data_IF_976957916773
#
_entry.id   IF_976957916773
#
_cell.length_a   1.000
_cell.length_b   1.000
_cell.length_c   1.000
_cell.angle_alpha   90.00
_cell.angle_beta   90.00
_cell.angle_gamma   90.00
#
_symmetry.space_group_name_H-M   'P 1'
#
loop_
_entity.id
_entity.type
_entity.pdbx_description
1 polymer ?
#
# COMPACT_ATOMS: atom_id res chain seq x y z
N UNK A 1 40.76 33.91 22.87
CA UNK A 1 40.26 32.36 23.19
C UNK A 1 39.45 31.84 24.30
N UNK A 2 39.34 32.32 25.32
CA UNK A 2 38.11 32.33 26.73
C UNK A 2 36.87 32.28 26.04
N UNK A 3 36.46 33.34 25.50
CA UNK A 3 35.28 33.32 24.58
C UNK A 3 34.56 33.23 23.25
N UNK A 4 35.57 32.79 22.44
CA UNK A 4 35.30 31.85 21.79
C UNK A 4 34.54 30.24 21.93
N UNK A 5 35.44 29.85 22.82
CA UNK A 5 35.20 28.43 23.58
C UNK A 5 33.80 28.74 24.35
N UNK A 6 33.30 29.89 24.89
CA UNK A 6 32.29 29.52 25.36
C UNK A 6 30.80 29.65 24.46
N UNK A 7 31.23 30.86 23.44
CA UNK A 7 30.37 31.04 22.09
C UNK A 7 29.97 29.46 21.73
N UNK A 8 30.83 28.33 21.09
CA UNK A 8 30.58 27.32 20.68
C UNK A 8 30.24 26.52 21.68
N UNK A 9 30.41 26.46 23.19
CA UNK A 9 29.66 25.60 24.00
C UNK A 9 28.30 26.02 23.83
N UNK A 10 27.84 27.65 23.87
CA UNK A 10 26.08 27.79 23.78
C UNK A 10 25.77 27.73 22.38
N UNK A 11 26.40 27.60 21.38
CA UNK A 11 25.73 27.27 20.32
C UNK A 11 25.11 25.79 20.19
N UNK A 12 25.97 24.79 20.90
CA UNK A 12 25.85 23.61 20.59
C UNK A 12 24.49 23.31 22.15
N UNK A 13 25.04 23.57 22.73
CA UNK A 13 23.39 23.96 24.05
C UNK A 13 22.29 24.30 23.51
N UNK A 14 22.42 25.06 22.46
CA UNK A 14 21.05 25.84 21.67
C UNK A 14 20.63 24.72 20.03
N UNK A 15 21.64 24.51 19.86
CA UNK A 15 20.89 23.17 19.30
C UNK A 15 20.11 22.04 19.86
N UNK A 16 19.01 22.58 20.60
CA UNK A 16 17.69 22.60 21.27
C UNK A 16 17.40 20.81 19.91
N UNK A 17 17.45 19.99 20.70
CA UNK A 17 16.61 18.69 20.48
C UNK A 17 15.45 19.01 19.58
N UNK A 18 15.51 18.75 18.18
CA UNK A 18 14.66 19.25 17.76
C UNK A 18 14.11 17.60 17.59
N UNK A 19 13.09 17.52 18.37
CA UNK A 19 12.68 15.80 18.67
C UNK A 19 11.85 15.55 16.95
N UNK A 20 12.40 15.25 16.23
CA UNK A 20 11.62 15.02 15.03
C UNK A 20 10.64 13.89 15.49
N UNK A 21 9.66 14.29 15.58
CA UNK A 21 8.24 13.39 15.75
C UNK A 21 8.40 12.43 14.15
N UNK A 22 8.38 11.28 14.51
CA UNK A 22 7.93 10.98 12.88
C UNK A 22 6.53 9.95 13.86
N UNK A 23 5.43 10.10 12.43
CA UNK A 23 4.36 9.58 12.67
C UNK A 23 4.69 7.80 12.36
N UNK A 24 4.15 7.25 13.14
CA UNK A 24 3.91 5.71 13.60
C UNK A 24 3.45 5.32 11.82
N UNK A 25 4.09 4.43 11.08
CA UNK A 25 3.36 4.02 9.53
C UNK A 25 2.87 2.89 9.56
N UNK A 26 2.12 2.36 8.76
CA UNK A 26 1.33 0.86 8.84
C UNK A 26 0.10 0.62 9.93
N UNK A 27 -0.72 2.11 9.54
CA UNK A 27 -1.83 1.72 10.49
C UNK A 27 -2.66 0.26 10.05
N UNK A 28 -3.22 -0.53 10.88
CA UNK A 28 -4.13 -1.60 10.16
C UNK A 28 -5.61 -1.13 9.92
N UNK A 29 -6.04 -1.43 8.52
CA UNK A 29 -7.35 -0.65 8.13
C UNK A 29 -8.29 -0.71 9.50
N UNK A 30 -8.79 -1.98 9.91
CA UNK A 30 -9.35 -2.41 10.94
C UNK A 30 -9.53 -1.13 11.94
N UNK A 31 -8.71 -0.65 12.45
CA UNK A 31 -8.59 0.32 13.20
C UNK A 31 -8.69 1.72 13.28
N UNK A 32 -8.64 2.20 11.54
CA UNK A 32 -8.43 3.58 11.13
C UNK A 32 -9.64 4.21 11.69
N UNK A 33 -10.91 3.80 12.22
CA UNK A 33 -11.62 4.77 12.50
C UNK A 33 -11.75 4.75 14.00
N UNK A 34 -11.44 4.00 14.84
CA UNK A 34 -11.71 4.01 15.96
C UNK A 34 -10.39 4.59 16.68
N UNK A 35 -9.23 4.64 16.01
CA UNK A 35 -7.51 4.55 16.65
C UNK A 35 -6.93 6.20 15.73
N UNK A 36 -6.83 5.88 14.27
CA UNK A 36 -6.48 6.56 13.68
C UNK A 36 -7.15 7.75 13.02
N UNK A 37 -8.46 8.25 12.97
CA UNK A 37 -9.00 8.75 11.76
C UNK A 37 -8.76 10.45 12.53
N UNK A 38 -8.38 10.61 14.04
CA UNK A 38 -7.87 12.11 14.24
C UNK A 38 -6.54 12.38 13.66
N UNK A 39 -5.65 11.34 13.92
CA UNK A 39 -4.67 11.60 13.72
C UNK A 39 -4.21 11.79 12.14
N UNK A 40 -4.72 11.43 11.45
CA UNK A 40 -5.13 11.33 9.62
C UNK A 40 -6.04 12.39 9.51
N UNK A 41 -6.71 13.36 10.09
CA UNK A 41 -7.26 14.22 9.75
C UNK A 41 -6.28 15.48 10.28
N UNK A 42 -5.79 15.42 11.19
CA UNK A 42 -4.92 16.77 11.72
C UNK A 42 -3.55 16.63 10.68
N UNK A 43 -3.17 15.63 10.06
CA UNK A 43 -2.31 15.26 8.67
C UNK A 43 -2.71 15.85 7.47
N UNK A 44 -3.79 16.27 7.35
CA UNK A 44 -4.59 16.42 6.50
C UNK A 44 -5.94 15.67 5.70
N UNK A 45 -6.03 14.56 6.22
CA UNK A 45 -7.04 13.61 5.63
C UNK A 45 -8.47 14.52 5.28
N UNK A 46 -9.07 14.24 4.32
CA UNK A 46 -10.25 15.06 4.34
C UNK A 46 -11.59 14.38 3.88
N UNK A 47 -11.18 13.13 4.07
CA UNK A 47 -11.98 11.98 3.68
C UNK A 47 -12.37 11.05 4.88
N UNK A 48 -13.68 10.70 5.25
CA UNK A 48 -14.07 9.88 6.45
C UNK A 48 -13.21 8.74 6.36
N UNK A 49 -12.50 8.10 7.03
CA UNK A 49 -12.25 6.65 7.48
C UNK A 49 -12.88 5.38 7.14
N UNK A 50 -13.76 5.52 7.37
CA UNK A 50 -15.41 4.53 6.18
C UNK A 50 -15.46 4.57 4.59
N UNK A 51 -14.51 5.82 4.30
CA UNK A 51 -14.24 5.81 2.90
C UNK A 51 -13.64 4.96 2.25
N UNK A 52 -12.46 4.89 3.48
CA UNK A 52 -11.58 4.47 2.91
C UNK A 52 -11.47 2.72 3.16
N UNK A 53 -11.63 2.44 4.14
CA UNK A 53 -12.22 0.55 4.89
C UNK A 53 -13.38 1.28 5.15
N UNK A 54 -14.56 -0.07 5.03
CA UNK A 54 -15.72 -0.22 5.29
C UNK A 54 -16.46 -1.26 4.95
N UNK A 55 -16.46 -2.72 6.60
CA UNK A 55 -16.84 -3.80 6.48
C UNK A 55 -17.73 -3.68 6.20
N UNK A 56 -19.24 -3.29 5.78
CA UNK A 56 -20.31 -3.20 5.40
C UNK A 56 -20.52 -2.62 4.46
N UNK A 57 -19.94 -2.33 3.78
CA UNK A 57 -19.91 -1.08 2.32
C UNK A 57 -18.84 -1.28 1.64
N UNK A 58 -18.79 -0.65 0.35
CA UNK A 58 -17.68 -0.13 -0.63
C UNK A 58 -17.18 0.82 -0.48
N UNK A 59 -15.40 1.04 0.04
CA UNK A 59 -15.09 1.97 0.28
C UNK A 59 -13.47 1.69 -0.96
N UNK A 60 -12.92 2.83 -0.69
CA UNK A 60 -11.50 2.52 -1.37
C UNK A 60 -10.61 1.58 -1.41
N UNK A 61 -10.76 0.55 -0.36
CA UNK A 61 -9.97 -0.70 -0.14
C UNK A 61 -10.49 -1.82 -0.98
N UNK A 62 -11.74 -1.34 -1.91
CA UNK A 62 -12.11 -2.70 -2.77
C UNK A 62 -11.95 -2.33 -4.14
N UNK A 63 -10.61 -1.09 -4.42
CA UNK A 63 -10.14 -0.83 -5.63
C UNK A 63 -9.28 -1.53 -5.32
N UNK A 64 -8.10 -2.07 -4.28
CA UNK A 64 -6.94 -2.27 -4.36
C UNK A 64 -6.93 -4.15 -4.43
N UNK A 65 -6.30 -4.55 -5.14
CA UNK A 65 -6.08 -6.18 -5.48
C UNK A 65 -4.86 -6.49 -5.08
N UNK A 66 -4.64 -7.95 -4.78
CA UNK A 66 -3.31 -8.69 -5.00
C UNK A 66 -3.13 -9.21 -6.18
N UNK A 67 -2.46 -8.15 -7.12
CA UNK A 67 -2.29 -8.51 -8.29
C UNK A 67 -1.08 -9.94 -8.76
N UNK A 68 -1.28 -11.04 -9.61
CA UNK A 68 -0.47 -12.10 -9.47
C UNK A 68 0.17 -13.00 -8.79
N UNK A 69 0.29 -12.95 -7.66
CA UNK A 69 0.04 -13.67 -6.37
C UNK A 69 1.58 -13.45 -5.67
N UNK A 70 1.90 -12.14 -5.89
CA UNK A 70 2.91 -11.24 -4.87
C UNK A 70 3.23 -9.79 -4.74
N UNK A 71 2.20 -9.37 -6.02
CA UNK A 71 2.02 -7.15 -6.22
C UNK A 71 0.71 -7.08 -5.42
N UNK A 72 0.92 -6.04 -5.21
CA UNK A 72 -0.75 -5.02 -5.58
C UNK A 72 -0.56 -4.41 -6.61
N UNK A 73 -2.09 -4.38 -6.97
CA UNK A 73 -2.70 -3.60 -8.24
C UNK A 73 -3.68 -2.66 -7.47
N UNK A 74 -4.28 -1.63 -8.38
CA UNK A 74 -5.56 -0.61 -8.32
C UNK A 74 -6.43 -1.08 -9.21
N UNK A 75 -7.16 -0.67 -9.50
CA UNK A 75 -8.70 -1.07 -10.20
C UNK A 75 -9.22 0.45 -10.39
N UNK A 76 -8.69 0.88 -11.44
CA UNK A 76 -9.64 2.39 -11.60
C UNK A 76 -10.65 2.70 -12.77
N UNK A 77 -11.06 1.72 -13.14
CA UNK A 77 -11.99 2.34 -13.97
C UNK A 77 -13.28 0.97 -13.69
N UNK A 78 -14.08 1.32 -14.08
CA UNK A 78 -15.20 0.45 -14.00
C UNK A 78 -15.40 -1.22 -15.05
N UNK A 79 -14.42 -0.54 -16.29
CA UNK A 79 -14.05 -2.37 -16.93
C UNK A 79 -13.14 -3.05 -16.98
N UNK A 80 -12.50 -2.63 -15.29
CA UNK A 80 -11.31 -3.36 -15.01
C UNK A 80 -9.61 -3.08 -14.97
N UNK A 81 -9.87 -1.75 -15.57
CA UNK A 81 -8.31 -1.36 -15.91
C UNK A 81 -7.80 -1.14 -14.70
N UNK A 82 -6.41 -2.04 -14.32
CA UNK A 82 -5.63 -1.85 -13.12
C UNK A 82 -4.10 -0.87 -13.72
N UNK A 83 -3.85 -0.75 -12.68
CA UNK A 83 -2.37 0.00 -12.49
C UNK A 83 -1.49 -1.21 -11.70
N UNK A 84 -0.33 -1.41 -11.86
CA UNK A 84 0.15 -1.68 -11.05
C UNK A 84 1.72 -1.64 -11.34
N UNK A 85 2.94 -1.81 -10.63
CA UNK A 85 4.46 -2.00 -10.99
C UNK A 85 4.83 -2.75 -12.15
N UNK A 86 5.65 -2.14 -12.66
CA UNK A 86 6.28 -2.60 -14.24
C UNK A 86 6.90 -4.19 -13.92
N UNK A 87 7.41 -4.10 -12.83
CA UNK A 87 8.12 -5.60 -12.26
C UNK A 87 6.73 -6.55 -11.77
N UNK A 88 5.73 -6.40 -11.57
CA UNK A 88 4.41 -7.52 -11.60
C UNK A 88 3.88 -7.61 -12.79
N UNK A 89 4.37 -7.16 -14.07
CA UNK A 89 3.66 -7.22 -15.13
C UNK A 89 4.99 -7.81 -16.05
N UNK A 90 6.12 -7.88 -15.56
CA UNK A 90 7.50 -8.42 -16.94
C UNK A 90 7.10 -9.61 -17.42
N UNK A 91 7.21 -10.57 -16.46
CA UNK A 91 6.72 -11.74 -17.48
C UNK A 91 5.67 -11.91 -18.10
N UNK A 92 4.14 -11.31 -17.47
CA UNK A 92 3.48 -11.52 -19.18
C UNK A 92 4.25 -10.22 -20.47
N UNK A 93 4.96 -9.03 -19.93
CA UNK A 93 5.56 -8.54 -21.26
C UNK A 93 6.58 -9.16 -21.56
N UNK A 94 7.53 -9.95 -21.29
CA UNK A 94 8.31 -10.85 -21.80
C UNK A 94 7.94 -12.06 -22.65
N UNK A 95 6.72 -12.50 -21.94
CA UNK A 95 5.59 -13.69 -22.70
C UNK A 95 5.76 -13.06 -24.45
N UNK A 96 5.16 -11.90 -24.45
CA UNK A 96 4.75 -11.08 -26.04
C UNK A 96 5.70 -10.58 -26.09
N UNK A 97 7.09 -10.20 -25.72
CA UNK A 97 8.00 -9.69 -26.46
C UNK A 97 8.80 -10.66 -27.53
N UNK A 98 9.00 -10.37 -28.35
CA UNK A 98 10.06 -10.83 -29.74
C UNK A 98 11.25 -10.26 -30.13
N UNK A 99 11.78 -10.65 -30.92
CA UNK A 99 12.96 -10.01 -31.65
C UNK A 99 12.13 -8.71 -32.54
N UNK A 100 11.54 -9.22 -33.29
CA UNK A 100 10.88 -8.02 -34.09
C UNK A 100 10.08 -7.33 -33.28
N UNK A 101 9.28 -7.17 -32.00
CA UNK A 101 8.80 -5.97 -30.73
C UNK A 101 9.20 -6.71 -29.56
N UNK A 102 10.40 -5.67 -29.16
CA UNK A 102 10.73 -5.92 -28.04
C UNK A 102 9.52 -4.84 -27.29
N UNK A 103 8.40 -5.13 -26.68
CA UNK A 103 7.96 -4.79 -25.72
C UNK A 103 8.35 -4.01 -24.20
N UNK A 104 9.58 -4.70 -23.49
CA UNK A 104 10.41 -4.74 -22.94
C UNK A 104 10.95 -3.35 -22.78
N UNK A 105 12.00 -2.81 -24.05
CA UNK A 105 12.54 -2.19 -24.52
C UNK A 105 11.64 -0.52 -24.92
N UNK A 106 10.58 -0.84 -25.68
CA UNK A 106 9.86 -0.31 -26.48
C UNK A 106 8.37 0.57 -26.16
N UNK A 107 7.71 -0.59 -24.79
CA UNK A 107 6.74 -0.26 -24.46
C UNK A 107 5.72 -0.81 -25.41
N UNK A 108 4.09 -1.30 -24.54
CA UNK A 108 2.88 -1.51 -25.44
C UNK A 108 2.09 -0.82 -24.96
N UNK A 109 1.11 -0.15 -25.93
CA UNK A 109 0.20 0.58 -25.96
C UNK A 109 -1.06 -0.26 -26.62
N UNK A 110 -1.85 -0.31 -25.90
CA UNK A 110 -3.33 -1.09 -26.37
C UNK A 110 -4.46 -0.02 -26.42
N UNK A 111 -4.70 0.62 -28.18
CA UNK A 111 -5.47 1.65 -28.46
C UNK A 111 -6.96 1.75 -27.89
N UNK A 112 -7.26 -0.24 -28.45
CA UNK A 112 -8.82 -0.48 -28.07
C UNK A 112 -8.36 -1.84 -27.41
N UNK A 113 -9.65 -2.13 -27.24
CA UNK A 113 -10.02 -3.73 -26.66
C UNK A 113 -9.10 -5.23 -26.89
N UNK A 114 -9.60 -4.79 -28.79
CA UNK A 114 -9.03 -5.58 -29.37
C UNK A 114 -7.20 -5.92 -30.06
N UNK A 115 -7.09 -4.80 -29.37
CA UNK A 115 -5.46 -4.59 -29.06
C UNK A 115 -4.61 -5.08 -27.97
N UNK A 116 -5.91 -5.52 -26.75
CA UNK A 116 -5.21 -6.31 -25.67
C UNK A 116 -4.41 -7.44 -26.03
N UNK A 117 -3.31 -8.02 -25.42
CA UNK A 117 -2.53 -8.65 -25.51
C UNK A 117 -3.26 -9.86 -23.83
N UNK A 118 -3.83 -11.16 -24.44
CA UNK A 118 -3.91 -11.83 -23.34
C UNK A 118 -2.91 -12.15 -22.47
N UNK A 119 -3.07 -12.21 -21.03
CA UNK A 119 -2.24 -12.39 -20.10
C UNK A 119 -2.72 -13.93 -19.40
N UNK A 120 -2.72 -14.94 -19.84
CA UNK A 120 -2.81 -15.91 -19.92
C UNK A 120 -2.57 -16.46 -17.89
N UNK A 121 -3.12 -16.75 -17.34
CA UNK A 121 -3.34 -17.11 -16.13
C UNK A 121 -2.77 -16.20 -15.12
N UNK A 122 -2.38 -15.07 -15.14
CA UNK A 122 -2.91 -13.59 -14.15
C UNK A 122 -4.06 -13.48 -14.04
N UNK A 123 -3.81 -13.17 -12.30
CA UNK A 123 -5.60 -13.05 -11.53
C UNK A 123 -5.26 -12.05 -10.88
N UNK A 124 -6.45 -11.82 -10.37
CA UNK A 124 -6.20 -10.38 -9.12
C UNK A 124 -6.94 -11.15 -8.08
N UNK A 125 -7.21 -10.95 -7.20
CA UNK A 125 -7.46 -10.95 -5.70
C UNK A 125 -8.22 -10.14 -4.83
N UNK A 126 -9.36 -10.03 -4.60
CA UNK A 126 -10.27 -9.06 -4.31
C UNK A 126 -9.94 -9.46 -2.43
N UNK A 127 -9.41 -8.46 -1.27
CA UNK A 127 -9.99 -8.68 0.10
C UNK A 127 -11.49 -8.34 0.59
N UNK A 128 -11.97 -9.54 0.28
CA UNK A 128 -13.36 -10.06 0.97
C UNK A 128 -13.81 -9.21 2.38
N UNK A 129 -13.16 -9.87 3.30
CA UNK A 129 -13.32 -9.69 4.46
C UNK A 129 -11.87 -9.87 5.23
N UNK A 130 -11.79 -8.50 6.57
CA UNK A 130 -10.90 -8.24 7.37
C UNK A 130 -10.89 -8.80 8.74
N UNK A 131 -11.27 -10.34 9.21
CA UNK A 131 -11.46 -10.85 10.58
C UNK A 131 -10.46 -10.60 12.06
N UNK A 132 -10.68 -10.28 13.16
CA UNK A 132 -9.32 -10.65 14.23
C UNK A 132 -9.87 -12.36 14.71
N UNK A 133 -9.13 -12.80 14.78
CA UNK A 133 -9.02 -14.13 14.86
C UNK A 133 -8.07 -14.29 16.12
N UNK A 134 -7.92 -13.17 17.30
CA UNK A 134 -6.93 -13.26 18.82
C UNK A 134 -7.67 -13.78 19.50
N UNK A 135 -8.75 -14.32 19.56
CA UNK A 135 -9.63 -14.69 20.78
C UNK A 135 -9.82 -16.35 20.52
N UNK A 136 -9.84 -16.81 18.89
CA UNK A 136 -9.88 -18.03 18.29
C UNK A 136 -8.21 -18.60 18.61
N UNK A 137 -6.78 -17.88 18.29
CA UNK A 137 -5.97 -18.35 18.27
C UNK A 137 -5.25 -18.65 19.77
N UNK A 138 -6.22 -17.78 20.67
CA UNK A 138 -5.71 -17.82 21.78
C UNK A 138 -6.36 -19.06 22.80
N UNK A 139 -7.92 -19.44 22.31
CA UNK A 139 -7.96 -20.61 22.67
C UNK A 139 -7.49 -21.95 22.38
N UNK A 140 -7.30 -21.58 20.98
CA UNK A 140 -6.20 -22.86 20.63
C UNK A 140 -5.40 -23.37 21.23
N UNK A 141 -4.22 -21.83 21.84
CA UNK A 141 -3.06 -22.28 22.54
C UNK A 141 -3.21 -22.98 23.74
N UNK A 142 -4.97 -22.69 24.40
CA UNK A 142 -4.65 -22.91 25.83
C UNK A 142 -5.12 -24.58 25.62
N UNK A 143 -5.65 -25.21 24.63
CA UNK A 143 -6.43 -26.67 24.28
C UNK A 143 -5.04 -27.51 24.04
N UNK A 144 -3.65 -27.09 23.59
CA UNK A 144 -2.90 -27.55 22.85
C UNK A 144 -1.89 -27.49 24.21
N UNK A 145 -2.11 -27.10 25.08
CA UNK A 145 -1.04 -27.03 26.29
C UNK A 145 -1.27 -28.15 27.62
N UNK A 146 -2.48 -28.97 27.49
CA UNK A 146 -2.68 -30.26 28.08
C UNK A 146 -2.17 -31.53 28.05
#
# INVERSE_FOLDING_TARGET
MKHLRLSILSLFLTSGVLSTYADEGMWMLTDLKQQNEVAMTELGLLIPAEQIYNPGGIALKDAVVHFGGGCTGEVISAEGLVLTNHHCGYGAIQQHSSVEHDYLTDGFWAMSRNEELPCKGLTVTYIDEIMDVTDYVNEDRKSTRL
#
